data_IF_125124615802
#
_entry.id   IF_125124615802
#
_cell.length_a   1.000
_cell.length_b   1.000
_cell.length_c   1.000
_cell.angle_alpha   90.00
_cell.angle_beta   90.00
_cell.angle_gamma   90.00
#
_symmetry.space_group_name_H-M   'P 1'
#
loop_
_entity.id
_entity.type
_entity.pdbx_description
1 polymer ?
#
# COMPACT_ATOMS: atom_id res chain seq x y z
N UNK A 1 -1.68 6.12 17.25
CA UNK A 1 -0.84 6.60 15.74
C UNK A 1 0.73 6.53 15.69
N UNK A 2 0.98 7.19 16.02
CA UNK A 2 2.66 7.38 16.46
C UNK A 2 3.12 5.72 16.89
N UNK A 3 2.51 5.63 18.33
CA UNK A 3 3.26 4.06 18.81
C UNK A 3 3.21 2.84 18.03
N UNK A 4 1.85 2.73 17.37
CA UNK A 4 2.41 1.55 16.52
C UNK A 4 3.03 1.92 15.34
N UNK A 5 3.26 2.50 14.90
CA UNK A 5 3.98 3.16 13.64
C UNK A 5 6.00 2.88 14.22
N UNK A 6 6.03 3.12 15.40
CA UNK A 6 7.19 2.84 16.38
C UNK A 6 7.31 1.55 16.25
N UNK A 7 6.37 0.64 16.72
CA UNK A 7 6.13 -0.55 17.11
C UNK A 7 6.50 -1.79 16.02
N UNK A 8 5.68 -1.26 15.06
CA UNK A 8 5.16 -2.01 13.99
C UNK A 8 6.13 -1.86 12.55
N UNK A 9 6.74 -0.69 12.40
CA UNK A 9 7.51 -0.38 11.44
C UNK A 9 8.87 0.54 11.86
N UNK A 10 10.02 0.59 12.28
CA UNK A 10 10.76 0.95 13.36
C UNK A 10 11.92 1.70 11.87
N UNK A 11 11.88 0.84 10.96
CA UNK A 11 12.66 0.98 9.87
C UNK A 11 12.29 2.69 8.87
N UNK A 12 11.13 3.30 9.23
CA UNK A 12 10.03 4.31 8.88
C UNK A 12 11.46 5.49 9.25
N UNK A 13 12.18 5.83 10.30
CA UNK A 13 12.87 6.68 10.55
C UNK A 13 14.13 7.17 9.73
N UNK A 14 13.65 8.19 9.58
CA UNK A 14 14.99 9.00 8.73
C UNK A 14 14.31 8.78 6.76
N UNK A 15 13.22 8.34 7.11
CA UNK A 15 12.77 7.95 5.53
C UNK A 15 11.97 8.94 4.87
N UNK A 16 11.28 8.79 3.54
CA UNK A 16 10.66 10.48 2.88
C UNK A 16 8.73 9.62 3.89
N UNK A 17 8.69 8.79 4.96
CA UNK A 17 7.47 8.42 5.30
C UNK A 17 7.60 9.15 7.10
N UNK A 18 8.82 9.14 7.01
CA UNK A 18 9.07 9.83 8.64
C UNK A 18 7.55 10.00 9.17
N UNK A 19 7.28 11.27 8.39
CA UNK A 19 6.12 11.96 8.99
C UNK A 19 4.92 11.17 9.68
N UNK A 20 4.68 10.18 9.64
CA UNK A 20 4.44 9.01 10.30
C UNK A 20 4.00 9.00 11.69
N UNK A 21 5.27 8.97 12.24
CA UNK A 21 5.77 8.77 13.43
C UNK A 21 5.68 10.37 14.51
N UNK A 22 5.60 11.24 13.57
CA UNK A 22 5.17 12.63 14.33
C UNK A 22 2.81 13.00 14.26
N UNK A 23 2.64 12.92 15.42
CA UNK A 23 1.17 13.46 15.15
C UNK A 23 0.60 14.68 14.46
N UNK A 24 1.66 15.94 15.20
CA UNK A 24 1.07 16.75 14.33
C UNK A 24 1.25 17.11 13.05
N UNK A 25 2.34 16.51 12.09
CA UNK A 25 1.95 15.81 10.76
C UNK A 25 0.79 15.93 10.10
N UNK A 26 -0.20 15.09 11.04
CA UNK A 26 -1.60 14.15 10.54
C UNK A 26 -2.54 15.52 9.81
N UNK A 27 -2.22 16.69 11.19
CA UNK A 27 -3.54 17.52 10.51
C UNK A 27 -2.96 18.49 9.06
N UNK A 28 -1.66 18.24 8.73
CA UNK A 28 -1.12 19.18 7.80
C UNK A 28 -1.82 18.16 6.65
N UNK A 29 -1.59 16.61 6.50
CA UNK A 29 -1.55 15.77 5.18
C UNK A 29 -2.75 14.75 5.34
N UNK A 30 -3.56 14.30 6.50
CA UNK A 30 -4.39 13.60 6.37
C UNK A 30 -6.02 13.84 6.43
N UNK A 31 -6.92 13.90 5.54
CA UNK A 31 -8.29 13.64 5.94
C UNK A 31 -9.07 13.32 6.50
N UNK A 32 -9.63 14.07 7.66
CA UNK A 32 -10.27 13.59 9.19
C UNK A 32 -11.78 13.40 8.65
N UNK A 33 -12.11 12.76 9.01
CA UNK A 33 -14.10 11.97 8.99
C UNK A 33 -14.76 13.43 9.28
N UNK A 34 -14.34 14.04 10.32
CA UNK A 34 -14.85 15.57 10.66
C UNK A 34 -14.90 16.16 9.97
N UNK A 35 -14.01 16.52 9.19
CA UNK A 35 -14.02 17.90 8.20
C UNK A 35 -14.13 17.44 6.59
N UNK A 36 -14.65 16.18 6.16
CA UNK A 36 -14.18 15.31 4.98
C UNK A 36 -14.81 15.71 3.66
N UNK A 37 -15.47 17.18 3.60
CA UNK A 37 -15.50 17.51 2.53
C UNK A 37 -14.43 18.90 2.28
N UNK A 38 -14.23 19.07 3.05
CA UNK A 38 -12.61 20.28 3.07
C UNK A 38 -11.50 19.74 2.97
N UNK A 39 -11.36 18.49 4.09
CA UNK A 39 -10.10 17.49 3.70
C UNK A 39 -10.27 17.09 2.33
N UNK A 40 -10.54 16.14 2.06
CA UNK A 40 -10.29 15.48 1.02
C UNK A 40 -9.83 15.98 -0.50
N UNK A 41 -10.60 17.32 -0.43
CA UNK A 41 -9.71 18.25 -1.80
C UNK A 41 -8.32 18.43 -1.51
N UNK A 42 -8.47 19.12 0.18
CA UNK A 42 -7.26 19.89 -0.04
C UNK A 42 -5.55 19.00 0.90
N UNK A 43 -5.72 17.58 1.23
CA UNK A 43 -5.14 16.70 1.67
C UNK A 43 -4.79 15.51 0.87
N UNK A 44 -3.58 15.25 0.68
CA UNK A 44 -3.10 14.19 0.19
C UNK A 44 -3.37 12.18 0.73
N UNK A 45 -3.64 12.57 1.96
CA UNK A 45 -3.59 10.90 2.85
C UNK A 45 -5.25 10.93 3.49
N UNK A 46 -5.27 9.50 3.02
CA UNK A 46 -6.59 9.09 3.75
C UNK A 46 -6.18 8.00 5.05
N UNK A 47 -6.29 7.51 6.11
CA UNK A 47 -5.86 6.90 7.02
C UNK A 47 -6.71 6.19 7.40
N UNK A 48 -6.71 4.85 7.88
CA UNK A 48 -7.85 3.75 8.85
C UNK A 48 -7.11 3.69 9.73
N UNK A 49 -7.70 3.31 10.89
CA UNK A 49 -6.97 2.66 12.06
C UNK A 49 -8.27 1.69 12.32
N UNK A 50 -7.32 0.46 13.12
CA UNK A 50 -8.01 -0.64 13.44
C UNK A 50 -7.78 -0.73 15.10
N UNK A 51 -9.10 -0.78 15.69
CA UNK A 51 -9.10 -1.05 16.93
C UNK A 51 -9.78 -2.29 18.01
N UNK A 52 -8.86 -2.96 18.49
CA UNK A 52 -9.59 -3.96 19.47
C UNK A 52 -10.46 -3.22 20.67
N UNK A 53 -12.08 -3.36 20.25
CA UNK A 53 -12.84 -2.54 21.29
C UNK A 53 -12.28 -3.16 22.40
N UNK A 54 -12.37 -4.34 22.92
CA UNK A 54 -11.68 -4.92 23.86
C UNK A 54 -10.68 -3.95 24.73
N UNK A 55 -9.78 -3.67 24.51
CA UNK A 55 -8.90 -3.56 25.02
C UNK A 55 -8.52 -1.53 24.49
N UNK A 56 -9.45 -1.57 24.01
CA UNK A 56 -9.24 0.33 23.43
C UNK A 56 -7.74 0.80 22.68
N UNK A 57 -7.43 -0.49 22.22
CA UNK A 57 -6.18 -0.27 21.81
C UNK A 57 -6.20 -0.24 20.41
N UNK A 58 -5.14 0.42 19.17
CA UNK A 58 -5.19 0.73 17.80
C UNK A 58 -4.10 -0.52 17.78
N UNK A 59 -4.81 -1.53 16.61
CA UNK A 59 -4.02 -2.77 16.55
C UNK A 59 -3.71 -2.47 15.04
N UNK A 60 -3.99 -1.61 14.60
CA UNK A 60 -3.78 -1.66 13.04
C UNK A 60 -3.96 -0.56 12.34
N UNK A 61 -3.19 -0.04 11.19
CA UNK A 61 -3.30 1.45 10.31
C UNK A 61 -2.55 1.09 9.34
N UNK A 62 -3.48 1.78 8.15
CA UNK A 62 -3.32 1.86 7.19
C UNK A 62 -3.34 3.44 6.00
N UNK A 63 -2.02 3.69 5.52
CA UNK A 63 -2.21 5.26 4.74
C UNK A 63 -2.36 4.82 3.17
N UNK A 64 -3.18 5.78 2.65
CA UNK A 64 -3.80 5.90 1.26
C UNK A 64 -3.18 7.08 0.97
N UNK A 65 -2.03 7.31 -0.11
CA UNK A 65 -1.98 8.92 -0.42
C UNK A 65 -2.63 9.12 -2.19
N UNK A 66 -3.93 10.15 -2.03
CA UNK A 66 -4.82 9.93 -3.46
C UNK A 66 -3.58 10.84 -3.85
N UNK A 67 -3.87 10.72 -5.35
CA UNK A 67 -3.37 11.42 -6.79
C UNK A 67 -3.93 12.08 -7.86
N UNK A 68 -4.76 12.92 -7.90
CA UNK A 68 -6.19 13.44 -8.20
C UNK A 68 -5.94 13.21 -9.85
N UNK A 69 -4.87 14.07 -10.15
CA UNK A 69 -4.51 14.04 -11.32
C UNK A 69 -4.00 13.11 -12.46
N UNK A 70 -3.79 12.10 -11.96
CA UNK A 70 -3.40 10.86 -12.11
C UNK A 70 -4.79 9.57 -11.78
N UNK A 71 -5.30 10.07 -11.05
CA UNK A 71 -6.44 9.13 -10.47
C UNK A 71 -6.74 7.64 -10.08
N UNK A 72 -5.27 7.85 -8.96
CA UNK A 72 -4.61 6.66 -8.71
C UNK A 72 -4.49 7.13 -7.14
N UNK A 73 -4.84 5.86 -6.75
CA UNK A 73 -4.71 5.99 -5.19
C UNK A 73 -3.02 4.88 -4.63
N UNK A 74 -2.44 5.33 -3.97
CA UNK A 74 -1.09 4.76 -3.34
C UNK A 74 -1.64 4.06 -1.94
N UNK A 75 -1.62 2.85 -1.78
CA UNK A 75 -1.17 2.07 -0.41
C UNK A 75 -0.55 2.30 0.36
N UNK A 76 -0.23 3.61 0.52
CA UNK A 76 1.69 3.65 0.66
C UNK A 76 2.25 2.99 2.14
N UNK A 77 1.21 3.02 3.23
CA UNK A 77 2.01 2.31 4.60
C UNK A 77 0.19 0.98 5.02
N UNK A 78 1.21 -0.44 5.45
CA UNK A 78 -0.04 -0.68 6.29
C UNK A 78 0.94 -1.41 7.50
N UNK A 79 0.42 -0.99 8.87
CA UNK A 79 1.14 -1.70 10.48
C UNK A 79 0.00 -2.40 10.56
N UNK A 80 0.44 -3.89 11.54
CA UNK A 80 -0.65 -4.13 12.32
C UNK A 80 0.67 -4.58 13.86
N UNK A 81 -0.01 -4.28 15.01
CA UNK A 81 0.97 -4.00 15.71
C UNK A 81 1.38 -5.47 16.43
N UNK A 82 2.94 -5.71 16.51
CA UNK A 82 3.40 -7.03 16.57
C UNK A 82 2.67 -7.69 17.47
N UNK A 83 2.00 -7.67 18.68
CA UNK A 83 0.94 -8.33 19.70
C UNK A 83 0.00 -8.80 18.64
N UNK A 84 -0.62 -8.69 17.55
CA UNK A 84 -1.44 -9.02 16.45
C UNK A 84 -1.67 -9.42 15.43
N UNK A 85 -0.45 -9.85 15.04
CA UNK A 85 0.26 -10.21 13.64
C UNK A 85 -0.47 -11.74 13.95
N UNK A 86 -0.91 -12.46 14.60
CA UNK A 86 -1.37 -13.86 14.75
C UNK A 86 -2.25 -14.02 15.41
N UNK A 87 -2.75 -15.09 15.19
CA UNK A 87 -4.39 -15.39 15.87
C UNK A 87 -5.40 -15.27 14.82
N UNK A 88 -6.58 -14.75 15.86
CA UNK A 88 -7.95 -14.46 15.51
C UNK A 88 -7.93 -13.48 14.53
N UNK A 89 -7.43 -11.99 15.17
CA UNK A 89 -7.69 -10.61 15.13
C UNK A 89 -6.92 -10.55 13.92
N UNK A 90 -5.85 -11.62 13.79
CA UNK A 90 -5.08 -11.27 12.88
C UNK A 90 -5.93 -11.62 11.12
N UNK A 91 -6.47 -12.77 11.39
CA UNK A 91 -7.52 -13.13 10.23
C UNK A 91 -8.48 -12.18 9.63
N UNK A 92 -8.94 -11.82 10.94
CA UNK A 92 -10.42 -10.68 10.91
C UNK A 92 -9.42 -9.21 10.36
N UNK A 93 -8.21 -8.68 10.98
CA UNK A 93 -7.95 -7.55 10.25
C UNK A 93 -7.58 -8.27 8.69
N UNK A 94 -7.07 -9.00 8.25
CA UNK A 94 -6.97 -9.32 6.65
C UNK A 94 -7.92 -9.31 6.26
N UNK A 95 -9.36 -10.00 6.79
CA UNK A 95 -10.58 -9.74 5.84
C UNK A 95 -10.86 -8.67 6.08
N UNK A 96 -10.83 -7.68 6.63
CA UNK A 96 -11.62 -6.35 6.96
C UNK A 96 -10.68 -5.52 5.89
N UNK A 97 -9.16 -6.02 5.82
CA UNK A 97 -8.44 -5.09 4.29
C UNK A 97 -9.13 -4.86 3.25
N UNK A 98 -9.57 -6.32 2.68
CA UNK A 98 -10.11 -6.89 1.49
C UNK A 98 -11.88 -6.09 1.59
N UNK A 99 -12.05 -5.89 2.68
CA UNK A 99 -13.56 -4.72 2.10
C UNK A 99 -13.35 -3.47 2.28
N UNK A 100 -11.88 -3.05 2.55
CA UNK A 100 -11.23 -1.68 2.68
C UNK A 100 -11.18 -1.42 1.31
N UNK A 101 -10.60 -2.90 0.15
CA UNK A 101 -9.83 -2.49 -1.51
C UNK A 101 -10.96 -2.23 -2.17
N UNK A 102 -12.47 -2.68 -1.43
CA UNK A 102 -13.77 -2.90 -2.06
C UNK A 102 -14.12 -1.06 -1.67
N UNK A 103 -14.07 -0.61 -1.00
CA UNK A 103 -14.34 1.00 -0.53
C UNK A 103 -13.58 1.73 -1.52
N UNK A 104 -12.20 1.56 -1.63
CA UNK A 104 -11.44 2.51 -3.28
C UNK A 104 -11.94 2.32 -4.50
N UNK A 105 -12.68 1.01 -4.38
CA UNK A 105 -13.71 0.91 -5.95
C UNK A 105 -14.43 2.53 -5.93
N UNK A 106 -15.43 3.19 -4.95
CA UNK A 106 -15.85 4.09 -4.64
C UNK A 106 -15.54 5.25 -4.71
N UNK A 107 -13.88 5.42 -4.73
CA UNK A 107 -13.58 6.49 -4.59
C UNK A 107 -13.18 7.43 -5.88
N UNK A 108 -13.18 6.90 -6.82
CA UNK A 108 -13.26 7.76 -8.15
C UNK A 108 -11.89 7.14 -8.87
N UNK A 109 -10.87 6.34 -8.28
CA UNK A 109 -9.91 6.10 -8.88
C UNK A 109 -9.88 5.01 -9.91
N UNK A 110 -9.04 4.96 -10.63
CA UNK A 110 -8.75 3.79 -11.86
C UNK A 110 -7.78 3.12 -11.74
N UNK A 111 -7.03 3.16 -10.74
CA UNK A 111 -6.17 2.22 -10.36
C UNK A 111 -5.65 2.39 -8.90
N UNK A 112 -4.87 1.42 -8.36
CA UNK A 112 -4.48 1.49 -6.61
C UNK A 112 -3.07 1.06 -7.05
N UNK A 113 -2.20 1.39 -6.97
CA UNK A 113 -0.50 0.81 -6.49
C UNK A 113 -0.29 0.65 -5.20
N UNK A 114 0.85 -0.60 -4.89
CA UNK A 114 1.35 -0.40 -3.63
C UNK A 114 2.75 -0.89 -3.82
N UNK A 115 3.68 -0.90 -3.05
CA UNK A 115 4.85 -1.35 -3.01
C UNK A 115 4.91 -2.01 -1.23
N UNK A 116 5.98 -3.51 -1.56
CA UNK A 116 6.45 -3.98 -0.28
C UNK A 116 8.14 -4.31 -0.31
N UNK A 117 8.61 -4.56 1.03
CA UNK A 117 9.79 -4.86 0.92
C UNK A 117 9.93 -6.02 -0.05
N UNK A 118 11.14 -6.59 -0.12
CA UNK A 118 11.25 -7.73 -0.94
C UNK A 118 11.25 -9.00 0.18
N UNK A 119 11.78 -8.67 1.26
CA UNK A 119 11.85 -9.59 2.71
C UNK A 119 10.29 -9.59 3.25
N UNK A 120 9.23 -8.96 2.64
CA UNK A 120 8.55 -9.49 3.47
C UNK A 120 7.73 -9.86 2.40
N UNK A 121 7.36 -11.53 2.85
CA UNK A 121 6.94 -12.02 1.63
C UNK A 121 5.40 -12.92 2.33
N UNK A 122 4.80 -12.51 3.43
CA UNK A 122 3.57 -12.58 3.97
C UNK A 122 2.53 -11.59 2.92
N UNK A 123 3.16 -10.36 2.77
CA UNK A 123 2.15 -9.08 2.38
C UNK A 123 2.57 -8.99 0.75
N UNK A 124 3.27 -9.92 0.05
CA UNK A 124 3.81 -9.89 -1.30
C UNK A 124 2.41 -11.22 -2.00
N UNK A 125 2.60 -12.55 -0.70
CA UNK A 125 1.62 -13.44 -0.62
C UNK A 125 0.02 -12.81 -0.78
N UNK A 126 -0.40 -11.83 -0.04
CA UNK A 126 -1.55 -11.30 0.22
C UNK A 126 -2.02 -10.56 -0.99
N UNK A 127 -1.18 -9.86 -1.47
CA UNK A 127 -1.20 -8.64 -2.79
C UNK A 127 -1.55 -9.53 -3.60
N UNK A 128 -0.79 -10.89 -4.18
CA UNK A 128 -0.81 -11.86 -5.16
C UNK A 128 -1.59 -12.68 -4.89
N UNK A 129 -1.48 -13.15 -4.50
CA UNK A 129 -2.52 -14.39 -4.31
C UNK A 129 -3.87 -14.79 -4.01
N UNK A 130 -3.91 -13.40 -2.85
CA UNK A 130 -5.12 -13.06 -2.41
C UNK A 130 -6.10 -12.12 -2.67
N UNK A 131 -5.39 -11.02 -3.13
CA UNK A 131 -6.03 -9.71 -3.77
C UNK A 131 -6.15 -9.58 -5.04
N UNK A 132 -5.44 -10.29 -6.14
CA UNK A 132 -5.26 -10.46 -7.31
C UNK A 132 -4.79 -9.52 -8.07
N UNK A 133 -3.55 -8.89 -7.05
CA UNK A 133 -3.11 -7.75 -7.86
C UNK A 133 -1.52 -8.43 -8.42
N UNK A 134 -1.30 -7.29 -9.94
CA UNK A 134 -0.63 -7.41 -10.33
C UNK A 134 0.76 -6.92 -9.98
N UNK A 135 1.95 -7.58 -10.68
CA UNK A 135 3.22 -6.85 -10.52
C UNK A 135 3.71 -5.84 -11.36
N UNK A 136 4.40 -5.12 -11.13
CA UNK A 136 4.80 -3.56 -11.61
C UNK A 136 6.22 -3.79 -11.87
N UNK A 137 6.49 -4.55 -11.22
CA UNK A 137 8.52 -4.67 -11.33
C UNK A 137 8.88 -4.65 -9.42
N UNK A 138 10.71 -4.80 -9.84
CA UNK A 138 11.20 -4.73 -8.64
C UNK A 138 12.10 -3.40 -8.64
N UNK A 139 12.21 -2.59 -7.61
CA UNK A 139 13.26 -1.63 -7.52
C UNK A 139 14.13 -1.67 -6.60
N UNK A 140 15.43 -2.27 -6.99
CA UNK A 140 16.87 -2.39 -6.16
C UNK A 140 16.80 -0.56 -5.49
N UNK A 141 16.93 -0.44 -3.86
CA UNK A 141 17.27 0.21 -3.13
C UNK A 141 16.03 1.78 -3.30
N UNK A 142 15.00 1.45 -3.52
CA UNK A 142 13.92 2.45 -4.06
C UNK A 142 13.73 3.63 -2.46
N UNK A 143 14.30 2.76 -1.57
CA UNK A 143 13.77 3.79 -0.32
C UNK A 143 14.76 3.13 0.89
N UNK A 144 15.34 4.67 1.41
CA UNK A 144 16.09 4.86 2.58
C UNK A 144 15.02 4.04 4.02
N UNK A 145 16.21 3.11 4.79
CA UNK A 145 15.84 2.30 5.84
C UNK A 145 16.17 3.01 6.76
N UNK A 146 15.82 2.85 8.04
CA UNK A 146 17.16 2.80 8.99
C UNK A 146 17.20 1.60 9.77
N UNK A 147 18.89 1.21 10.41
CA UNK A 147 19.26 0.16 10.26
C UNK A 147 19.41 0.46 11.92
N UNK A 148 19.22 1.14 12.86
CA UNK A 148 19.85 1.40 14.32
C UNK A 148 20.85 2.08 14.44
N UNK A 149 21.33 2.86 15.61
CA UNK A 149 22.89 3.01 15.22
C UNK A 149 22.84 4.46 14.68
N UNK A 150 22.40 5.59 14.59
CA UNK A 150 22.19 6.19 12.96
C UNK A 150 23.00 5.57 11.79
N UNK A 151 22.18 4.23 11.60
CA UNK A 151 22.92 3.79 10.21
C UNK A 151 21.95 3.47 9.50
N UNK A 152 21.91 3.33 8.36
CA UNK A 152 20.68 3.60 7.21
C UNK A 152 21.20 3.01 5.97
N UNK A 153 20.09 2.07 5.50
CA UNK A 153 20.49 1.40 3.95
C UNK A 153 19.02 1.59 3.08
N UNK A 154 19.66 1.08 1.68
CA UNK A 154 18.35 1.17 0.51
C UNK A 154 17.46 0.11 0.76
N UNK A 155 16.52 -0.19 0.75
CA UNK A 155 15.60 -1.16 0.72
C UNK A 155 14.91 -1.42 -0.71
N UNK A 156 14.89 -2.60 -0.49
CA UNK A 156 14.80 -3.55 -2.40
C UNK A 156 12.89 -3.53 -2.09
N UNK A 157 12.43 -2.90 -3.53
CA UNK A 157 10.94 -3.00 -3.11
C UNK A 157 10.00 -3.85 -4.30
N UNK A 158 8.78 -4.39 -4.59
CA UNK A 158 8.32 -5.16 -4.83
C UNK A 158 7.14 -4.10 -5.33
N UNK A 159 6.93 -3.59 -6.63
CA UNK A 159 5.79 -3.20 -7.02
C UNK A 159 4.44 -3.45 -7.53
N UNK A 160 3.33 -3.31 -6.85
CA UNK A 160 2.37 -3.81 -7.39
C UNK A 160 1.52 -2.99 -7.87
N UNK A 161 0.14 -3.32 -8.57
CA UNK A 161 -0.86 -2.65 -9.27
C UNK A 161 -2.36 -3.12 -9.43
N UNK A 162 -3.17 -2.77 -9.42
CA UNK A 162 -4.79 -2.89 -9.90
C UNK A 162 -5.37 -2.05 -10.38
N UNK A 163 -5.86 -2.57 -11.32
CA UNK A 163 -6.90 -1.67 -11.47
C UNK A 163 -8.66 -1.68 -11.42
N UNK A 164 -8.91 -0.87 -11.35
CA UNK A 164 -10.59 -0.56 -10.58
C UNK A 164 -11.21 0.08 -11.67
N UNK A 165 -12.56 -0.17 -11.54
CA UNK A 165 -13.73 0.26 -12.42
C UNK A 165 -12.95 0.50 -14.10
N UNK A 166 -12.29 -0.96 -14.77
CA UNK A 166 -12.21 -1.09 -15.82
C UNK A 166 -11.15 0.39 -16.43
N UNK A 167 -10.62 0.93 -15.29
CA UNK A 167 -9.12 1.85 -15.69
C UNK A 167 -8.25 1.52 -16.39
N UNK A 168 -7.82 0.29 -16.87
CA UNK A 168 -7.40 -0.28 -17.69
C UNK A 168 -7.84 0.36 -18.96
N UNK A 169 -8.86 0.10 -19.55
CA UNK A 169 -9.28 1.01 -20.76
C UNK A 169 -9.10 2.55 -21.14
N UNK A 170 -8.67 3.08 -20.10
CA UNK A 170 -7.45 4.28 -20.42
C UNK A 170 -6.16 3.86 -20.44
N UNK A 171 -5.34 3.00 -20.40
CA UNK A 171 -4.10 2.79 -20.85
C UNK A 171 -3.87 2.99 -22.06
N UNK A 172 -2.84 3.17 -22.39
CA UNK A 172 -2.06 2.74 -23.94
C UNK A 172 -1.86 1.43 -24.10
N UNK A 173 -2.41 0.78 -25.47
CA UNK A 173 -2.71 -0.70 -25.87
C UNK A 173 -1.49 -0.87 -26.42
N UNK A 174 -0.64 -2.31 -26.04
CA UNK A 174 0.75 -3.09 -26.43
C UNK A 174 1.14 -3.00 -27.26
N UNK A 175 0.00 -2.54 -28.95
CA UNK A 175 -0.06 -2.27 -30.19
C UNK A 175 0.66 -1.15 -29.98
N UNK A 176 0.69 0.09 -29.34
CA UNK A 176 0.59 1.37 -29.55
C UNK A 176 2.24 1.36 -28.79
N UNK A 177 2.87 0.41 -28.11
CA UNK A 177 4.17 0.33 -27.35
C UNK A 177 5.22 0.40 -28.49
N UNK A 178 6.72 0.87 -28.51
CA UNK A 178 7.65 1.13 -28.58
C UNK A 178 8.86 0.95 -27.77
N UNK A 179 8.62 -0.43 -27.90
CA UNK A 179 10.02 -0.89 -26.54
C UNK A 179 10.84 -1.46 -27.17
N UNK A 180 12.17 -1.35 -26.57
CA UNK A 180 13.01 -2.00 -26.61
C UNK A 180 13.05 -3.49 -26.38
N UNK A 181 13.75 -4.11 -27.44
CA UNK A 181 13.39 -6.03 -27.46
C UNK A 181 13.27 -6.22 -26.02
N UNK A 182 14.69 -6.57 -25.47
CA UNK A 182 14.77 -6.79 -23.59
C UNK A 182 13.56 -6.30 -22.72
N UNK A 183 13.36 -5.07 -23.22
CA UNK A 183 12.11 -4.29 -22.19
C UNK A 183 10.55 -5.42 -22.53
N UNK A 184 10.41 -5.71 -23.69
CA UNK A 184 9.17 -6.65 -24.68
C UNK A 184 9.30 -7.79 -23.68
N UNK A 185 10.69 -8.50 -23.65
CA UNK A 185 10.77 -9.83 -23.43
C UNK A 185 10.73 -9.51 -21.88
N UNK A 186 11.37 -8.84 -20.90
CA UNK A 186 11.01 -8.48 -19.33
C UNK A 186 9.42 -8.11 -19.05
N UNK A 187 8.48 -7.83 -20.01
CA UNK A 187 6.76 -7.69 -20.25
C UNK A 187 6.33 -8.74 -20.29
N UNK A 188 6.96 -9.34 -21.05
CA UNK A 188 5.74 -10.92 -21.54
C UNK A 188 6.37 -11.78 -20.15
N UNK A 189 7.42 -11.69 -19.60
CA UNK A 189 7.99 -13.04 -18.46
C UNK A 189 6.28 -12.17 -17.75
N UNK A 190 6.71 -11.17 -17.28
CA UNK A 190 6.24 -10.79 -15.56
C UNK A 190 4.69 -10.61 -15.93
N UNK A 191 4.12 -10.67 -17.21
CA UNK A 191 2.49 -11.19 -17.65
C UNK A 191 2.23 -12.31 -17.61
N UNK A 192 3.52 -12.72 -18.05
CA UNK A 192 2.87 -15.03 -17.63
C UNK A 192 2.92 -14.90 -16.49
N UNK A 193 3.88 -14.50 -15.51
CA UNK A 193 3.72 -14.31 -13.58
C UNK A 193 2.36 -13.56 -13.60
N UNK A 194 1.85 -12.49 -14.09
CA UNK A 194 0.56 -11.58 -13.62
C UNK A 194 -0.41 -12.86 -14.04
N UNK A 195 -0.29 -13.49 -14.86
CA UNK A 195 -1.69 -14.61 -15.53
C UNK A 195 -2.01 -15.48 -14.03
N UNK A 196 -0.97 -15.71 -13.26
CA UNK A 196 -1.15 -16.51 -12.25
C UNK A 196 -1.47 -15.85 -10.37
N UNK A 197 -1.52 -14.58 -11.00
CA UNK A 197 -2.48 -13.76 -9.38
C UNK A 197 -3.80 -14.12 -9.49
N UNK A 198 -4.00 -14.37 -8.31
CA UNK A 198 -5.27 -14.96 -7.99
C UNK A 198 -6.19 -13.94 -6.69
N UNK A 199 -7.99 -14.30 -6.72
CA UNK A 199 -8.20 -13.17 -5.89
C UNK A 199 -8.93 -14.41 -5.09
N UNK A 200 -7.90 -15.68 -4.35
CA UNK A 200 -8.53 -16.40 -3.07
C UNK A 200 -9.41 -15.83 -2.45
N UNK A 201 -10.90 -16.02 -2.66
CA UNK A 201 -11.91 -15.84 -1.05
C UNK A 201 -11.63 -15.49 -0.31
N UNK A 202 -12.05 -14.11 0.01
CA UNK A 202 -12.01 -13.04 0.93
C UNK A 202 -12.88 -13.37 1.98
#
# INVERSE_FOLDING_TARGET
>A
MAELWRASYPEVYGSVHEWILYPDEYKKRVAFAENWEEDSVTRPNAVIVGEDITSKKIVMSSIYTKWDQNLQVEASFIAIHPDYRKGSIAAIIWSNLALFYKWLENSGAEYVTVFCETWHNITQYIWFKRLGWKIAGIFPGNFTRWAGCEKEYRGCTIHFYRFLNNGDKYSTKLEEWDLLPEIRDLFDVMEKINAQSTEEDL
#
